data_IF_211458953192
#
_entry.id   IF_211458953192
#
_cell.length_a   1.000
_cell.length_b   1.000
_cell.length_c   1.000
_cell.angle_alpha   90.00
_cell.angle_beta   90.00
_cell.angle_gamma   90.00
#
_symmetry.space_group_name_H-M   'P 1'
#
loop_
_entity.id
_entity.type
_entity.pdbx_description
1 polymer ?
#
# COMPACT_ATOMS: atom_id res chain seq x y z
N UNK A 1 -19.06 -24.70 -14.20
CA UNK A 1 -18.28 -24.98 -13.22
C UNK A 1 -16.96 -24.34 -13.71
N UNK A 2 -16.52 -23.98 -14.71
CA UNK A 2 -15.51 -23.26 -15.25
C UNK A 2 -15.50 -21.70 -14.61
N UNK A 3 -16.61 -21.45 -15.10
CA UNK A 3 -17.04 -19.78 -14.90
C UNK A 3 -16.26 -19.40 -13.00
N UNK A 4 -16.78 -20.19 -12.67
CA UNK A 4 -16.63 -19.71 -11.40
C UNK A 4 -15.03 -19.26 -10.66
N UNK A 5 -14.22 -20.29 -11.38
CA UNK A 5 -13.03 -20.53 -10.90
C UNK A 5 -12.27 -19.97 -11.49
N UNK A 6 -12.51 -19.14 -12.92
CA UNK A 6 -12.12 -18.20 -14.06
C UNK A 6 -12.53 -17.01 -13.30
N UNK A 7 -13.56 -16.42 -12.48
CA UNK A 7 -13.70 -15.21 -11.70
C UNK A 7 -13.03 -15.21 -10.58
N UNK A 8 -12.81 -16.36 -9.61
CA UNK A 8 -12.02 -16.24 -8.76
C UNK A 8 -10.58 -16.09 -8.93
N UNK A 9 -9.99 -16.70 -10.21
CA UNK A 9 -8.18 -16.22 -10.25
C UNK A 9 -8.04 -14.98 -10.87
N UNK A 10 -9.46 -14.13 -11.82
CA UNK A 10 -9.35 -12.92 -11.81
C UNK A 10 -9.32 -11.82 -10.59
N UNK A 11 -10.27 -12.43 -10.08
CA UNK A 11 -10.35 -11.44 -8.50
C UNK A 11 -8.83 -11.71 -7.48
N UNK A 12 -8.21 -12.89 -7.90
CA UNK A 12 -7.36 -12.99 -6.80
C UNK A 12 -5.95 -12.77 -7.56
N UNK A 13 -5.46 -12.29 -8.69
CA UNK A 13 -4.98 -11.54 -9.67
C UNK A 13 -4.96 -10.39 -9.16
N UNK A 14 -6.08 -9.65 -9.34
CA UNK A 14 -6.54 -8.33 -8.45
C UNK A 14 -5.79 -8.14 -7.86
N UNK A 15 -6.05 -8.58 -6.52
CA UNK A 15 -5.65 -8.83 -5.07
C UNK A 15 -4.13 -8.65 -4.67
N UNK A 16 -3.55 -9.98 -5.84
CA UNK A 16 -1.87 -9.59 -5.51
C UNK A 16 -1.45 -9.09 -6.33
N UNK A 17 -1.68 -8.23 -7.41
CA UNK A 17 -1.33 -6.94 -8.08
C UNK A 17 -1.64 -5.49 -7.10
N UNK A 18 -2.08 -5.69 -6.46
CA UNK A 18 -2.90 -4.51 -5.35
C UNK A 18 -1.80 -4.87 -4.18
N UNK A 19 -1.59 -6.04 -3.74
CA UNK A 19 -0.97 -6.56 -2.73
C UNK A 19 0.48 -5.92 -2.78
N UNK A 20 0.94 -6.34 -3.90
CA UNK A 20 2.61 -6.16 -4.76
C UNK A 20 2.63 -4.71 -4.74
N UNK A 21 1.61 -3.73 -5.80
CA UNK A 21 1.81 -2.44 -5.31
C UNK A 21 2.01 -1.44 -3.90
N UNK A 22 0.83 -1.84 -2.96
CA UNK A 22 1.44 -1.57 -1.28
C UNK A 22 2.63 -1.77 -0.91
N UNK A 23 3.35 -2.99 -1.08
CA UNK A 23 4.62 -3.39 -0.90
C UNK A 23 5.43 -2.97 -1.44
N UNK A 24 5.32 -2.37 -2.52
CA UNK A 24 6.40 -1.67 -3.24
C UNK A 24 6.61 -0.19 -2.73
N UNK A 25 5.29 0.44 -2.80
CA UNK A 25 5.56 1.64 -1.49
C UNK A 25 5.40 1.48 -0.15
N UNK A 26 5.53 0.91 0.00
CA UNK A 26 6.01 0.48 1.76
C UNK A 26 7.90 0.52 2.04
N UNK A 27 8.52 -0.59 0.62
CA UNK A 27 9.51 -0.70 0.34
C UNK A 27 10.50 0.18 0.32
N UNK A 28 9.73 1.01 -1.09
CA UNK A 28 10.65 2.59 -1.33
C UNK A 28 10.41 3.38 -0.14
N UNK A 29 9.93 3.77 0.59
CA UNK A 29 9.53 4.32 1.56
C UNK A 29 10.25 4.49 2.65
N UNK A 30 10.62 3.27 3.21
CA UNK A 30 10.96 2.18 3.95
C UNK A 30 12.79 2.40 3.70
N UNK A 31 13.39 2.13 2.81
CA UNK A 31 14.44 2.90 2.33
C UNK A 31 14.41 4.58 1.79
N UNK A 32 13.69 5.23 1.56
CA UNK A 32 14.04 6.40 2.05
C UNK A 32 14.04 7.39 3.45
N UNK A 33 13.55 6.11 4.14
CA UNK A 33 13.53 6.45 5.78
C UNK A 33 15.08 6.74 6.26
N UNK A 34 15.83 5.37 5.85
CA UNK A 34 17.02 4.85 5.93
C UNK A 34 18.22 5.88 5.72
N UNK A 35 18.13 6.76 4.57
CA UNK A 35 19.21 7.60 3.76
C UNK A 35 18.57 9.31 4.64
N UNK A 36 17.42 9.30 5.45
CA UNK A 36 17.12 10.71 5.76
C UNK A 36 17.89 10.85 7.07
N UNK A 37 18.01 12.75 7.36
CA UNK A 37 18.08 12.81 8.44
C UNK A 37 17.63 12.68 9.62
N UNK A 38 18.05 11.91 11.00
CA UNK A 38 17.02 11.82 12.36
C UNK A 38 16.41 13.52 12.21
N UNK A 39 14.81 13.14 12.56
CA UNK A 39 13.80 14.46 12.91
C UNK A 39 13.16 14.49 11.58
N UNK A 40 13.37 13.88 10.67
CA UNK A 40 11.87 13.93 9.70
C UNK A 40 10.61 12.95 10.42
N UNK A 41 9.77 13.83 11.17
CA UNK A 41 8.80 13.26 11.50
C UNK A 41 7.49 12.53 10.81
N UNK A 42 7.66 12.90 9.35
CA UNK A 42 6.55 12.78 9.27
C UNK A 42 7.06 12.07 7.39
N UNK A 43 7.46 10.54 7.56
CA UNK A 43 7.29 9.78 6.45
C UNK A 43 6.69 8.96 5.96
N UNK A 44 5.10 8.42 6.92
CA UNK A 44 4.22 7.62 6.95
C UNK A 44 2.83 8.63 6.20
N UNK A 45 2.71 9.59 6.61
CA UNK A 45 1.55 10.35 5.85
C UNK A 45 1.55 11.08 4.15
N UNK A 46 2.86 11.19 3.58
CA UNK A 46 2.66 10.82 2.43
C UNK A 46 2.14 9.60 1.56
N UNK A 47 2.84 8.49 2.14
CA UNK A 47 2.46 7.22 1.59
C UNK A 47 0.74 7.30 1.84
N UNK A 48 0.11 7.53 3.21
CA UNK A 48 -1.08 7.14 3.49
C UNK A 48 -1.83 7.93 2.72
N UNK A 49 -1.92 9.41 2.40
CA UNK A 49 -2.49 10.37 1.54
C UNK A 49 -2.18 10.25 -0.34
N UNK A 50 -1.32 9.42 -0.55
CA UNK A 50 -0.98 8.81 -1.96
C UNK A 50 -1.89 7.51 -1.95
N UNK A 51 -2.48 6.80 -1.35
CA UNK A 51 -3.30 5.58 -1.44
C UNK A 51 -4.54 6.02 -1.15
N UNK A 52 -4.86 6.97 -0.82
CA UNK A 52 -6.17 7.50 -0.08
C UNK A 52 -6.72 7.20 0.84
N UNK A 53 -6.14 6.48 1.52
CA UNK A 53 -6.12 6.14 2.60
C UNK A 53 -6.68 7.24 3.96
N UNK A 54 -6.27 8.51 3.69
CA UNK A 54 -6.16 9.69 5.03
C UNK A 54 -7.39 9.85 5.90
N UNK A 55 -8.30 9.68 5.43
CA UNK A 55 -9.85 10.46 5.55
C UNK A 55 -9.81 8.72 6.82
N UNK A 56 -9.59 7.42 6.84
CA UNK A 56 -9.28 6.53 7.43
C UNK A 56 -8.64 6.10 8.27
N UNK A 57 -7.07 6.59 8.04
CA UNK A 57 -6.06 6.93 8.44
C UNK A 57 -6.69 7.76 9.81
N UNK A 58 -7.06 8.70 9.45
CA UNK A 58 -7.19 9.99 10.67
C UNK A 58 -8.08 9.49 12.16
N UNK A 59 -9.53 8.34 11.18
CA UNK A 59 -10.63 8.24 11.97
C UNK A 59 -9.71 7.15 13.00
N UNK A 60 -8.96 6.52 12.37
CA UNK A 60 -8.52 5.04 13.52
C UNK A 60 -6.97 5.49 14.25
N UNK A 61 -6.44 6.36 14.03
CA UNK A 61 -5.41 6.89 14.79
C UNK A 61 -5.44 8.09 15.26
#
# INVERSE_FOLDING_TARGET
>A
MLSRVADSIYWLNRYVERAENIARFADVNFNLILDSPTGVAQQWEPLVRTTGDLPLFQKRY
#
